data_IF_327164568835
#
_entry.id   IF_327164568835
#
_cell.length_a   1.000
_cell.length_b   1.000
_cell.length_c   1.000
_cell.angle_alpha   90.00
_cell.angle_beta   90.00
_cell.angle_gamma   90.00
#
_symmetry.space_group_name_H-M   'P 1'
#
loop_
_entity.id
_entity.type
_entity.pdbx_description
1 polymer ?
#
# COMPACT_ATOMS: atom_id res chain seq x y z
N UNK A 1 11.61 -17.06 -23.26
CA UNK A 1 11.75 -15.87 -22.27
C UNK A 1 10.96 -16.00 -21.52
N UNK A 2 11.26 -16.86 -20.11
CA UNK A 2 10.84 -17.07 -19.10
C UNK A 2 11.99 -16.96 -17.90
N UNK A 3 12.35 -15.79 -17.08
CA UNK A 3 12.70 -15.66 -15.91
C UNK A 3 12.60 -14.80 -15.39
N UNK A 4 12.20 -14.22 -14.17
CA UNK A 4 13.40 -14.67 -12.83
C UNK A 4 12.22 -14.59 -11.47
N UNK A 5 12.65 -15.85 -11.45
CA UNK A 5 11.83 -16.01 -9.76
C UNK A 5 13.50 -15.95 -8.93
N UNK A 6 13.47 -14.55 -8.13
CA UNK A 6 14.55 -14.20 -7.37
C UNK A 6 13.80 -14.36 -5.88
N UNK A 7 14.01 -15.75 -5.34
CA UNK A 7 13.76 -15.54 -3.82
C UNK A 7 15.01 -15.35 -2.93
N UNK A 8 14.69 -13.87 -2.09
CA UNK A 8 15.72 -13.93 -0.93
C UNK A 8 15.19 -12.87 0.09
N UNK A 9 14.35 -13.71 1.21
CA UNK A 9 14.40 -12.73 2.26
C UNK A 9 13.07 -13.02 3.05
N UNK A 10 12.72 -14.25 3.17
CA UNK A 10 11.99 -15.39 4.00
C UNK A 10 12.03 -15.15 5.63
N UNK A 11 12.32 -14.48 6.01
CA UNK A 11 11.96 -14.46 8.07
C UNK A 11 10.79 -14.76 7.92
N UNK A 12 10.54 -15.90 8.07
CA UNK A 12 9.09 -16.48 8.77
C UNK A 12 8.73 -16.34 10.57
N UNK A 13 8.62 -15.05 11.13
CA UNK A 13 7.79 -14.80 12.48
C UNK A 13 6.33 -15.18 12.69
N UNK A 14 6.38 -16.79 13.12
CA UNK A 14 5.05 -17.08 13.05
C UNK A 14 3.55 -16.27 14.20
N UNK A 15 2.69 -15.77 13.70
CA UNK A 15 1.84 -15.05 14.60
C UNK A 15 0.13 -14.63 14.13
N UNK A 16 -0.47 -14.66 14.38
CA UNK A 16 -2.21 -15.01 14.08
C UNK A 16 -2.72 -13.84 13.45
N UNK A 17 -1.23 -12.60 12.78
CA UNK A 17 -2.07 -11.47 11.50
C UNK A 17 -0.72 -11.41 10.74
N UNK A 18 -0.37 -12.53 10.04
CA UNK A 18 1.02 -12.05 9.57
C UNK A 18 0.59 -11.54 7.87
N UNK A 19 1.19 -9.99 7.65
CA UNK A 19 1.17 -9.90 6.53
C UNK A 19 2.14 -10.17 5.74
N UNK A 20 2.43 -10.29 4.47
CA UNK A 20 3.16 -10.57 3.66
C UNK A 20 3.84 -8.63 3.18
N UNK A 21 5.53 -8.74 3.40
CA UNK A 21 6.11 -7.96 2.77
C UNK A 21 6.81 -8.33 2.04
N UNK A 22 7.24 -7.55 0.84
CA UNK A 22 7.99 -7.81 -0.11
C UNK A 22 8.76 -6.91 -0.07
N UNK A 23 10.26 -6.84 0.12
CA UNK A 23 10.97 -5.99 -0.13
C UNK A 23 12.52 -6.26 -1.59
N UNK A 24 12.36 -5.16 -2.51
CA UNK A 24 13.08 -5.02 -3.09
C UNK A 24 14.22 -3.50 -3.11
N UNK A 25 14.88 -3.41 -3.90
CA UNK A 25 15.87 -2.23 -4.21
C UNK A 25 15.02 -0.76 -3.72
N UNK A 26 14.28 -0.72 -4.54
CA UNK A 26 13.28 0.43 -5.05
C UNK A 26 12.18 0.23 -4.55
N UNK A 27 11.32 -1.13 -4.49
CA UNK A 27 10.03 -1.16 -4.06
C UNK A 27 10.02 -2.28 -2.84
N UNK A 28 9.12 -1.34 -1.86
CA UNK A 28 8.18 -2.07 -1.11
C UNK A 28 6.84 -2.60 -1.21
N UNK A 29 6.23 -3.73 -1.28
CA UNK A 29 4.60 -4.37 -1.21
C UNK A 29 4.57 -4.79 0.09
N UNK A 30 3.67 -4.26 0.44
CA UNK A 30 2.73 -4.95 1.97
C UNK A 30 1.26 -5.60 1.26
N UNK A 31 1.35 -6.31 1.75
CA UNK A 31 -0.26 -7.33 0.87
C UNK A 31 -0.77 -8.18 2.02
N UNK A 32 -1.80 -8.87 2.21
CA UNK A 32 -2.30 -9.64 3.23
C UNK A 32 -1.56 -11.19 2.95
N UNK A 33 -1.62 -11.16 1.38
CA UNK A 33 -0.49 -12.92 0.87
C UNK A 33 -0.31 -12.22 0.04
N UNK A 34 1.02 -13.31 -0.40
CA UNK A 34 1.63 -13.12 -1.97
C UNK A 34 0.25 -13.16 -3.11
N UNK A 35 0.62 -12.66 -4.29
CA UNK A 35 0.15 -13.18 -5.71
C UNK A 35 -1.30 -12.63 -5.71
N UNK A 36 -1.54 -11.59 -4.85
CA UNK A 36 -3.12 -10.77 -5.01
C UNK A 36 -2.72 -8.95 -5.99
N UNK A 37 -3.82 -9.26 -6.58
CA UNK A 37 -4.13 -8.05 -7.60
C UNK A 37 -4.91 -7.04 -7.47
N UNK A 38 -4.80 -6.17 -8.03
CA UNK A 38 -5.24 -4.37 -8.24
C UNK A 38 -6.49 -4.48 -8.73
N UNK A 39 -7.76 -4.90 -8.09
CA UNK A 39 -8.98 -5.11 -8.77
C UNK A 39 -9.27 -3.70 -8.37
N UNK A 40 -9.15 -3.45 -7.06
CA UNK A 40 -9.18 -1.35 -6.99
C UNK A 40 -8.09 -1.03 -6.62
N UNK A 41 -7.61 0.63 -7.42
CA UNK A 41 -6.37 0.91 -6.65
C UNK A 41 -6.69 2.38 -7.15
N UNK A 42 -5.90 3.32 -5.85
CA UNK A 42 -5.41 4.43 -6.17
C UNK A 42 -4.06 4.42 -6.59
N UNK A 43 -3.95 5.37 -6.93
CA UNK A 43 -2.46 5.97 -6.99
C UNK A 43 -1.92 7.77 -6.27
N UNK A 44 -1.00 7.67 -5.88
CA UNK A 44 -0.64 9.19 -4.91
C UNK A 44 1.39 9.03 -5.12
N UNK A 45 1.22 10.45 -5.55
CA UNK A 45 3.01 10.76 -5.10
C UNK A 45 3.07 11.53 -3.82
N UNK A 46 4.52 10.84 -2.90
CA UNK A 46 4.86 11.29 -1.63
C UNK A 46 6.19 11.75 -1.58
N UNK A 47 6.28 12.53 -0.83
CA UNK A 47 8.04 13.05 -0.59
C UNK A 47 8.89 11.61 -0.46
N UNK A 48 10.31 11.61 -0.29
CA UNK A 48 11.05 10.64 0.11
C UNK A 48 10.93 10.48 1.56
N UNK A 49 10.92 9.30 1.90
CA UNK A 49 10.08 8.95 3.47
C UNK A 49 10.45 7.33 3.32
N UNK A 50 10.00 6.61 4.46
CA UNK A 50 10.51 5.48 4.82
C UNK A 50 9.47 4.53 4.16
N UNK A 51 9.76 4.00 3.24
CA UNK A 51 8.91 3.08 2.50
C UNK A 51 8.04 2.51 2.82
N UNK A 52 8.53 1.63 3.60
CA UNK A 52 7.64 0.36 4.44
C UNK A 52 6.68 0.86 6.00
N UNK A 53 7.13 1.86 6.44
CA UNK A 53 6.53 2.75 7.50
C UNK A 53 5.51 3.51 6.53
N UNK A 54 5.54 3.91 5.28
CA UNK A 54 4.55 4.49 4.43
C UNK A 54 3.40 3.39 4.42
N UNK A 55 3.98 2.12 3.82
CA UNK A 55 2.96 1.24 3.24
C UNK A 55 2.13 0.65 4.23
N UNK A 56 2.63 0.92 5.48
CA UNK A 56 2.00 0.39 6.82
C UNK A 56 0.81 1.03 7.27
N UNK A 57 0.94 2.44 7.29
CA UNK A 57 0.25 3.60 7.66
C UNK A 57 -0.99 3.22 6.66
N UNK A 58 -0.38 3.77 5.31
CA UNK A 58 -1.41 3.76 3.99
C UNK A 58 -2.30 2.69 4.34
N UNK A 59 -2.18 1.22 4.49
CA UNK A 59 -2.51 -0.12 4.54
C UNK A 59 -3.71 0.42 5.59
N UNK A 60 -3.20 0.79 6.96
CA UNK A 60 -4.06 0.62 8.30
C UNK A 60 -4.86 1.64 7.96
N UNK A 61 -5.13 3.10 7.42
CA UNK A 61 -5.77 3.47 7.19
C UNK A 61 -7.14 2.72 6.09
N UNK A 62 -6.48 2.74 5.19
CA UNK A 62 -7.44 1.99 3.95
C UNK A 62 -8.18 0.99 4.20
N UNK A 63 -7.37 -0.06 5.32
CA UNK A 63 -7.94 -1.19 5.97
C UNK A 63 -9.28 -0.80 6.63
N UNK A 64 -8.86 0.32 7.68
CA UNK A 64 -10.42 1.06 8.55
C UNK A 64 -11.41 1.86 7.58
N UNK A 65 -10.89 2.44 6.42
CA UNK A 65 -12.15 2.62 5.40
C UNK A 65 -12.91 1.91 4.33
N UNK A 66 -11.87 0.54 4.61
CA UNK A 66 -12.87 -0.82 3.18
C UNK A 66 -12.95 -1.91 4.13
N UNK A 67 -12.80 -2.13 5.66
CA UNK A 67 -12.77 -3.03 6.31
C UNK A 67 -14.53 -4.27 6.07
N UNK A 68 -15.32 -3.28 5.62
CA UNK A 68 -17.06 -3.76 5.69
C UNK A 68 -17.24 -4.28 3.86
N UNK A 69 -16.13 -4.34 3.24
CA UNK A 69 -15.86 -4.79 1.89
C UNK A 69 -16.02 -6.01 2.04
N UNK A 70 -16.77 -6.90 1.91
CA UNK A 70 -16.93 -8.23 1.45
C UNK A 70 -15.77 -8.81 0.86
N UNK A 71 -14.94 -9.71 1.07
CA UNK A 71 -13.89 -10.13 0.02
C UNK A 71 -12.89 -9.28 -0.17
N UNK A 72 -12.34 -8.22 0.27
CA UNK A 72 -11.36 -7.44 0.92
C UNK A 72 -10.19 -7.78 1.07
N UNK A 73 -8.86 -7.76 0.12
CA UNK A 73 -7.98 -8.45 0.45
C UNK A 73 -6.61 -7.44 0.16
N UNK A 74 -6.26 -6.18 1.29
CA UNK A 74 -5.38 -4.77 1.32
C UNK A 74 -4.13 -5.75 0.58
N UNK A 75 -4.17 -4.64 -0.22
CA UNK A 75 -2.50 -4.50 -1.04
C UNK A 75 -1.88 -2.84 -1.16
N UNK A 76 -0.93 -2.89 -0.87
CA UNK A 76 -0.24 -1.30 -0.80
C UNK A 76 1.13 -1.59 -1.40
N UNK A 77 1.65 -1.00 -2.66
CA UNK A 77 2.96 -0.64 -3.25
C UNK A 77 3.84 0.86 -3.44
N UNK A 78 4.64 0.50 -2.53
CA UNK A 78 5.40 1.70 -2.58
C UNK A 78 6.77 1.79 -3.25
N UNK A 79 6.89 2.59 -4.60
CA UNK A 79 7.93 2.35 -5.26
C UNK A 79 8.56 3.81 -4.94
N UNK A 80 10.13 3.79 -5.33
CA UNK A 80 10.57 5.17 -5.34
C UNK A 80 10.90 5.02 -7.05
N UNK A 81 11.17 6.35 -7.14
CA UNK A 81 11.40 7.33 -8.92
C UNK A 81 11.74 8.09 -8.15
N UNK A 82 13.03 8.29 -8.61
CA UNK A 82 13.88 9.34 -8.33
C UNK A 82 13.83 10.15 -6.62
N UNK A 83 13.23 11.24 -6.63
CA UNK A 83 13.37 12.04 -5.37
C UNK A 83 11.46 12.18 -4.94
N UNK A 84 10.85 11.16 -5.68
CA UNK A 84 9.28 10.53 -4.93
C UNK A 84 9.11 9.14 -4.64
N UNK A 85 8.13 9.07 -3.89
CA UNK A 85 7.79 7.52 -3.36
C UNK A 85 6.27 7.85 -4.57
N UNK A 86 6.11 6.76 -5.20
CA UNK A 86 4.58 6.46 -6.08
C UNK A 86 4.13 5.47 -5.03
N UNK A 87 2.88 5.31 -4.52
CA UNK A 87 2.27 4.78 -3.97
C UNK A 87 0.67 4.22 -4.35
N UNK A 88 0.62 3.02 -4.61
CA UNK A 88 -0.85 2.24 -5.17
C UNK A 88 -0.76 1.67 -4.12
N UNK A 89 -2.20 1.61 -3.16
CA UNK A 89 -2.78 1.39 -2.42
C UNK A 89 -4.16 0.59 -3.22
N UNK A 90 -4.81 -0.50 -2.65
CA UNK A 90 -5.92 -0.93 -2.68
C UNK A 90 -5.58 -2.64 -2.62
N UNK A 91 -6.61 -3.19 -3.78
CA UNK A 91 -6.55 -4.41 -3.54
C UNK A 91 -6.87 -6.04 -4.29
N UNK A 92 -7.59 -7.29 -4.08
CA UNK A 92 -8.25 -7.75 -4.45
C UNK A 92 -9.25 -7.70 -4.12
N UNK A 93 -10.61 -7.79 -4.44
CA UNK A 93 -11.95 -7.99 -4.09
C UNK A 93 -12.53 -9.20 -4.83
N UNK A 94 -13.04 -10.05 -3.76
CA UNK A 94 -13.95 -11.41 -4.51
C UNK A 94 -15.58 -10.90 -4.39
N UNK A 95 -15.81 -11.02 -5.76
CA UNK A 95 -17.31 -10.37 -5.60
C UNK A 95 -17.84 -9.45 -6.59
N UNK A 96 -19.24 -9.00 -6.11
CA UNK A 96 -19.42 -7.61 -6.96
C UNK A 96 -19.20 -6.70 -5.64
N UNK A 97 -18.50 -5.56 -5.72
CA UNK A 97 -18.80 -4.15 -4.81
C UNK A 97 -19.62 -2.64 -6.23
N UNK A 98 -19.39 -1.92 -5.55
CA UNK A 98 -19.97 -0.53 -5.32
C UNK A 98 -18.69 -0.05 -6.34
N UNK A 99 -18.29 -0.21 -7.56
CA UNK A 99 -16.68 0.05 -7.63
C UNK A 99 -16.50 1.49 -7.48
N UNK A 100 -17.39 2.49 -8.40
CA UNK A 100 -17.02 3.53 -8.71
C UNK A 100 -16.81 4.21 -7.27
N UNK A 101 -17.95 4.31 -6.67
CA UNK A 101 -17.69 4.73 -4.98
C UNK A 101 -16.98 4.52 -3.59
N UNK A 102 -16.35 3.30 -4.13
CA UNK A 102 -14.95 2.48 -3.63
C UNK A 102 -13.79 3.39 -3.60
N UNK A 103 -13.53 3.49 -5.39
CA UNK A 103 -13.03 4.07 -6.08
C UNK A 103 -12.47 5.73 -5.54
N UNK A 104 -14.05 6.15 -5.51
CA UNK A 104 -14.14 7.80 -5.12
C UNK A 104 -13.46 8.25 -3.49
N UNK A 105 -13.74 7.42 -3.20
CA UNK A 105 -13.01 7.14 -1.58
C UNK A 105 -11.69 6.51 -1.00
N UNK A 106 -11.40 5.87 -1.57
CA UNK A 106 -10.10 5.57 -1.50
C UNK A 106 -9.37 6.45 -2.16
N UNK A 107 -9.24 7.11 -3.73
CA UNK A 107 -9.11 8.37 -3.85
C UNK A 107 -8.55 9.55 -3.23
N UNK A 108 -10.57 9.74 -2.54
CA UNK A 108 -10.38 10.94 -1.29
C UNK A 108 -9.41 10.61 -0.06
N UNK A 109 -9.19 8.74 0.45
CA UNK A 109 -7.90 9.22 1.51
C UNK A 109 -6.45 9.03 0.93
N UNK A 110 -6.76 8.98 -0.15
CA UNK A 110 -5.03 9.09 -0.91
C UNK A 110 -4.91 10.30 -0.70
N UNK A 111 -5.82 11.36 -1.35
CA UNK A 111 -5.58 13.07 -1.53
C UNK A 111 -5.89 14.05 0.08
N UNK A 112 -6.00 13.07 0.85
CA UNK A 112 -6.55 14.02 2.06
C UNK A 112 -4.88 14.28 2.85
N UNK A 113 -4.80 15.89 2.38
CA UNK A 113 -3.58 16.56 3.42
C UNK A 113 -3.08 15.88 4.39
N UNK A 114 -4.03 15.94 5.49
CA UNK A 114 -3.90 15.36 6.95
C UNK A 114 -3.59 13.96 7.27
N UNK A 115 -4.32 13.08 6.34
CA UNK A 115 -3.81 11.59 6.30
C UNK A 115 -2.28 11.85 5.80
N UNK A 116 -2.03 12.31 4.41
CA UNK A 116 -0.71 12.53 3.88
C UNK A 116 0.54 13.02 4.84
N UNK A 117 0.40 13.85 5.13
CA UNK A 117 1.30 14.24 6.36
C UNK A 117 1.56 13.76 7.66
N UNK A 118 0.73 13.54 8.07
CA UNK A 118 0.72 12.16 8.88
C UNK A 118 1.42 10.83 9.02
N UNK A 119 1.30 10.39 7.86
CA UNK A 119 2.01 9.40 7.12
C UNK A 119 3.79 9.95 6.91
N UNK A 120 3.59 10.67 6.04
CA UNK A 120 5.36 11.27 5.68
C UNK A 120 5.94 11.48 7.18
N UNK A 121 5.69 12.41 8.04
CA UNK A 121 5.87 12.58 9.49
C UNK A 121 5.91 11.33 10.25
N UNK A 122 5.39 10.04 10.10
CA UNK A 122 5.39 8.98 10.68
C UNK A 122 6.35 8.37 10.00
N UNK A 123 6.40 8.36 8.92
CA UNK A 123 7.53 7.54 7.79
C UNK A 123 9.07 7.92 8.01
N UNK A 124 9.48 9.24 9.01
CA UNK A 124 10.39 9.60 8.86
C UNK A 124 10.98 10.96 8.03
N UNK A 125 9.40 11.15 7.02
CA UNK A 125 9.89 12.65 5.88
C UNK A 125 10.33 13.91 6.56
N UNK A 126 10.68 14.94 6.18
CA UNK A 126 11.00 15.74 6.84
C UNK A 126 10.64 17.15 5.49
N UNK A 127 9.85 17.12 4.71
CA UNK A 127 9.50 18.07 4.14
C UNK A 127 8.16 18.22 4.12
N UNK A 128 7.14 19.44 4.73
CA UNK A 128 6.02 19.56 4.33
C UNK A 128 5.44 19.03 2.80
N UNK A 129 4.32 18.87 2.98
CA UNK A 129 3.35 18.42 1.83
C UNK A 129 3.07 19.79 1.50
N UNK A 130 3.55 20.32 0.21
CA UNK A 130 3.10 21.90 0.11
C UNK A 130 2.24 21.74 -1.10
#
# INVERSE_FOLDING_TARGET
MRAIREISGTGTAKGRNRWHIQRQERVVIVARRPGLRFDLSADAILPLCGKLRLAQQVRQDMWRLLRDLRGFSPMVRVEQADDVLHVRAGGQIDGRFPRAATQARLAALLADPAHRDRWVRYAGGGARYV
#
